data_IF_787876264393
#
_entry.id   IF_787876264393
#
_cell.length_a   1.000
_cell.length_b   1.000
_cell.length_c   1.000
_cell.angle_alpha   90.00
_cell.angle_beta   90.00
_cell.angle_gamma   90.00
#
_symmetry.space_group_name_H-M   'P 1'
#
loop_
_entity.id
_entity.type
_entity.pdbx_description
1 polymer ?
#
# COMPACT_ATOMS: atom_id res chain seq x y z
N UNK A 1 -34.93 -39.99 -1.01
CA UNK A 1 -33.68 -39.65 -0.27
C UNK A 1 -32.84 -39.71 -1.64
N UNK A 2 -33.37 -40.88 -2.88
CA UNK A 2 -31.91 -40.32 -4.05
C UNK A 2 -32.14 -38.71 -4.63
N UNK A 3 -33.06 -38.39 -5.00
CA UNK A 3 -33.33 -37.10 -4.87
C UNK A 3 -32.14 -35.83 -4.63
N UNK A 4 -32.77 -35.93 -3.08
CA UNK A 4 -31.71 -35.36 -2.30
C UNK A 4 -30.84 -35.06 -1.97
N UNK A 5 -30.02 -36.23 -2.51
CA UNK A 5 -28.54 -36.50 -2.04
C UNK A 5 -27.97 -36.10 -3.72
N UNK A 6 -28.68 -36.48 -4.71
CA UNK A 6 -28.62 -35.68 -6.10
C UNK A 6 -28.57 -34.28 -6.46
N UNK A 7 -28.84 -33.55 -5.03
CA UNK A 7 -29.43 -32.01 -5.38
C UNK A 7 -27.77 -31.72 -4.02
N UNK A 8 -27.40 -32.43 -3.32
CA UNK A 8 -26.28 -32.11 -2.28
C UNK A 8 -25.20 -32.51 -3.08
N UNK A 9 -25.42 -33.25 -4.00
CA UNK A 9 -23.99 -33.22 -5.21
C UNK A 9 -23.92 -32.10 -6.32
N UNK A 10 -24.78 -31.88 -6.60
CA UNK A 10 -24.77 -30.81 -7.35
C UNK A 10 -24.68 -29.15 -7.05
N UNK A 11 -24.83 -28.77 -5.33
CA UNK A 11 -24.51 -27.64 -4.90
C UNK A 11 -23.09 -28.17 -4.39
N UNK A 12 -22.60 -29.00 -4.13
CA UNK A 12 -21.00 -29.32 -3.82
C UNK A 12 -20.25 -29.43 -5.37
N UNK A 13 -20.45 -29.72 -6.63
CA UNK A 13 -19.90 -28.87 -8.06
C UNK A 13 -19.98 -27.83 -7.99
N UNK A 14 -20.84 -27.00 -7.93
CA UNK A 14 -21.55 -25.79 -8.31
C UNK A 14 -20.31 -24.67 -7.14
N UNK A 15 -19.83 -25.04 -5.99
CA UNK A 15 -19.40 -24.51 -5.10
C UNK A 15 -17.59 -24.40 -5.43
N UNK A 16 -17.76 -25.54 -6.23
CA UNK A 16 -15.99 -25.52 -6.60
C UNK A 16 -15.84 -24.40 -8.00
N UNK A 17 -16.74 -24.05 -9.05
CA UNK A 17 -16.24 -23.47 -10.18
C UNK A 17 -16.66 -21.71 -9.43
N UNK A 18 -16.77 -21.84 -8.15
CA UNK A 18 -15.99 -20.29 -7.90
C UNK A 18 -14.52 -20.66 -6.92
N UNK A 19 -13.78 -21.48 -7.95
CA UNK A 19 -12.39 -21.23 -8.24
C UNK A 19 -11.61 -19.91 -8.48
N UNK A 20 -11.46 -19.05 -7.29
CA UNK A 20 -10.98 -18.03 -7.36
C UNK A 20 -10.58 -17.65 -8.92
N UNK A 21 -10.37 -16.41 -9.71
CA UNK A 21 -10.04 -15.93 -10.75
C UNK A 21 -8.34 -15.65 -10.55
N UNK A 22 -7.99 -16.37 -11.46
CA UNK A 22 -6.25 -16.32 -11.12
C UNK A 22 -5.78 -14.83 -10.33
N UNK A 23 -5.71 -14.73 -9.51
CA UNK A 23 -5.17 -13.57 -8.57
C UNK A 23 -3.60 -13.30 -9.60
N UNK A 24 -3.33 -13.24 -10.28
CA UNK A 24 -1.80 -13.22 -11.16
C UNK A 24 -1.27 -12.04 -10.22
N UNK A 25 -1.82 -10.79 -9.63
CA UNK A 25 -1.37 -9.32 -9.07
C UNK A 25 -0.15 -10.24 -7.75
N UNK A 26 0.62 -9.78 -8.25
CA UNK A 26 2.16 -9.92 -7.26
C UNK A 26 2.98 -8.27 -7.29
N UNK A 27 3.25 -8.60 -5.85
CA UNK A 27 4.44 -7.70 -5.08
C UNK A 27 5.49 -7.78 -4.53
N UNK A 28 6.59 -8.00 -5.02
CA UNK A 28 7.99 -7.92 -4.45
C UNK A 28 8.56 -6.89 -4.08
N UNK A 29 9.31 -7.03 -2.78
CA UNK A 29 10.22 -5.77 -2.48
C UNK A 29 11.41 -6.40 -1.43
N UNK A 30 12.40 -5.81 -1.26
CA UNK A 30 13.36 -6.13 0.39
C UNK A 30 13.18 -5.05 1.25
N UNK A 31 12.52 -4.94 2.11
CA UNK A 31 12.42 -3.63 3.21
C UNK A 31 13.87 -3.96 4.20
N UNK A 32 14.46 -2.97 3.79
CA UNK A 32 15.46 -3.50 4.90
C UNK A 32 16.37 -4.38 4.67
N UNK A 33 16.62 -5.24 3.38
CA UNK A 33 17.13 -6.00 2.87
C UNK A 33 16.21 -7.70 3.23
N UNK A 34 15.62 -7.51 4.42
CA UNK A 34 13.95 -8.37 4.34
C UNK A 34 13.00 -8.74 2.85
N UNK A 35 12.93 -10.08 2.77
CA UNK A 35 12.00 -10.40 1.57
C UNK A 35 10.74 -9.65 2.09
N UNK A 36 9.93 -9.23 1.18
CA UNK A 36 8.29 -8.43 1.66
C UNK A 36 7.35 -9.19 -0.02
N UNK A 37 6.68 -10.39 -0.12
CA UNK A 37 5.97 -10.47 -1.31
C UNK A 37 4.32 -10.65 0.04
N UNK A 38 3.38 -9.96 -1.69
CA UNK A 38 2.04 -9.82 -1.30
C UNK A 38 1.48 -9.89 -2.45
N UNK A 39 -0.17 -9.67 -2.53
CA UNK A 39 -1.17 -9.77 -3.83
C UNK A 39 -1.20 -8.04 -3.20
N UNK A 40 -0.86 -7.35 -4.77
CA UNK A 40 -1.23 -5.57 -4.13
C UNK A 40 -2.75 -5.24 -4.86
N UNK A 41 -2.84 -4.83 -4.58
CA UNK A 41 -4.41 -3.85 -4.92
C UNK A 41 -4.78 -2.63 -5.39
N UNK A 42 -5.48 -2.24 -5.82
CA UNK A 42 -5.45 -0.56 -6.37
C UNK A 42 -6.90 -0.50 -5.61
N UNK A 43 -6.61 0.47 -5.15
CA UNK A 43 -7.46 1.18 -3.51
C UNK A 43 -7.80 2.91 -3.96
N UNK A 44 -8.66 3.06 -3.84
CA UNK A 44 -8.61 4.92 -3.72
C UNK A 44 -8.80 5.72 -1.72
N UNK A 45 -7.62 6.15 -1.97
CA UNK A 45 -7.59 6.89 -0.67
C UNK A 45 -7.52 8.53 -1.18
N UNK A 46 -8.54 8.71 -0.07
CA UNK A 46 -8.92 10.00 -0.70
C UNK A 46 -9.25 10.24 -2.08
N UNK A 47 -8.81 11.36 -2.30
CA UNK A 47 -8.64 11.50 -4.33
C UNK A 47 -7.67 10.98 -5.27
N UNK A 48 -6.87 10.16 -4.43
CA UNK A 48 -5.94 9.50 -5.32
C UNK A 48 -5.78 7.78 -5.44
N UNK A 49 -5.65 6.92 -6.68
CA UNK A 49 -5.55 5.84 -6.72
C UNK A 49 -4.15 5.22 -6.29
N UNK A 50 -4.13 4.62 -5.15
CA UNK A 50 -3.06 3.76 -4.75
C UNK A 50 -3.15 2.51 -5.28
N UNK A 51 -1.57 1.67 -5.24
CA UNK A 51 -1.30 0.32 -5.52
C UNK A 51 -0.73 0.12 -4.06
N UNK A 52 -1.62 -0.78 -3.30
CA UNK A 52 -1.59 -1.21 -2.00
C UNK A 52 -0.99 -2.79 -1.65
N UNK A 53 0.36 -2.93 -0.92
CA UNK A 53 0.14 -4.02 -0.75
C UNK A 53 0.70 -4.26 0.58
N UNK A 54 -0.14 -5.12 1.09
CA UNK A 54 -0.33 -5.17 2.81
C UNK A 54 -0.17 -6.98 3.12
N UNK A 55 0.54 -7.25 4.27
CA UNK A 55 0.53 -8.14 5.19
C UNK A 55 0.36 -8.08 6.17
N UNK A 56 0.05 -9.15 7.11
CA UNK A 56 -0.96 -8.97 8.18
C UNK A 56 -0.16 -9.82 9.67
N UNK A 57 0.99 -9.85 9.41
CA UNK A 57 2.32 -10.60 10.29
C UNK A 57 3.32 -10.16 10.40
N UNK A 58 4.04 -9.18 10.39
CA UNK A 58 2.94 -7.87 11.76
C UNK A 58 2.38 -7.11 10.39
N UNK A 59 1.34 -6.17 10.51
CA UNK A 59 0.74 -5.64 9.91
C UNK A 59 1.16 -4.32 9.27
N UNK A 60 1.40 -4.86 7.75
CA UNK A 60 2.30 -3.84 6.71
C UNK A 60 1.65 -3.69 6.25
N UNK A 61 1.80 -2.16 5.16
CA UNK A 61 1.38 -1.75 4.33
C UNK A 61 2.52 -0.84 3.21
N UNK A 62 3.16 -1.46 2.01
CA UNK A 62 3.93 -0.59 1.18
C UNK A 62 2.90 0.38 -0.09
N UNK A 63 2.51 1.43 -0.39
CA UNK A 63 1.75 1.96 -0.83
C UNK A 63 2.37 3.14 -1.86
N UNK A 64 2.29 2.75 -3.14
CA UNK A 64 2.73 3.55 -4.30
C UNK A 64 1.28 4.14 -4.98
N UNK A 65 1.55 5.77 -5.11
CA UNK A 65 0.93 6.39 -5.72
C UNK A 65 1.62 7.29 -6.97
N UNK A 66 1.21 6.50 -7.97
CA UNK A 66 1.49 7.08 -9.18
C UNK A 66 0.09 8.34 -10.40
N UNK A 67 1.17 9.33 -10.39
CA UNK A 67 0.47 10.74 -10.92
C UNK A 67 0.82 11.31 -11.88
N UNK A 68 -0.44 11.20 -13.14
CA UNK A 68 0.72 11.63 -14.57
C UNK A 68 0.36 12.94 -14.63
N UNK A 69 0.81 14.12 -15.29
CA UNK A 69 1.47 14.77 -15.33
C UNK A 69 0.12 16.08 -15.38
N UNK A 70 -0.57 15.30 -16.59
CA UNK A 70 -1.76 15.66 -17.15
C UNK A 70 -3.07 15.73 -16.25
N UNK A 71 -3.16 15.75 -15.17
CA UNK A 71 -3.83 15.35 -14.07
C UNK A 71 -5.30 14.75 -14.24
N UNK A 72 -4.56 13.68 -15.52
CA UNK A 72 -5.41 12.43 -16.03
C UNK A 72 -5.44 11.43 -15.03
N UNK A 73 -6.84 10.81 -14.89
CA UNK A 73 -6.37 9.47 -14.34
C UNK A 73 -6.04 7.79 -15.41
N UNK A 74 -4.86 8.63 -15.81
CA UNK A 74 -4.44 7.31 -16.62
C UNK A 74 -2.82 7.50 -16.53
N UNK A 75 -2.92 6.18 -16.15
CA UNK A 75 -1.12 5.71 -16.02
C UNK A 75 -0.53 5.22 -17.37
N UNK A 76 0.58 5.92 -17.51
CA UNK A 76 1.30 6.01 -18.82
C UNK A 76 2.70 5.41 -18.68
N UNK A 77 2.92 4.54 -19.79
CA UNK A 77 4.44 3.86 -19.80
C UNK A 77 5.21 4.34 -19.81
N UNK A 78 6.41 4.47 -18.72
CA UNK A 78 7.91 5.50 -18.86
C UNK A 78 8.14 5.35 -16.80
N UNK A 79 9.08 6.66 -17.26
CA UNK A 79 9.83 6.77 -15.75
C UNK A 79 9.29 7.70 -15.40
N UNK A 80 8.74 7.59 -13.95
CA UNK A 80 8.22 8.72 -12.65
C UNK A 80 9.18 9.12 -11.42
N UNK A 81 9.25 10.17 -11.74
CA UNK A 81 9.94 10.49 -10.65
C UNK A 81 9.36 10.67 -8.97
N UNK A 82 10.00 10.14 -7.97
CA UNK A 82 9.40 9.41 -6.66
C UNK A 82 9.96 11.12 -6.28
N UNK A 83 8.42 11.42 -5.72
CA UNK A 83 8.80 13.03 -4.61
C UNK A 83 7.98 12.69 -3.52
N UNK A 84 8.46 13.67 -2.64
CA UNK A 84 7.94 14.00 -1.10
C UNK A 84 6.64 13.55 -1.10
N UNK A 85 6.40 12.03 -0.41
CA UNK A 85 4.99 11.66 -0.34
C UNK A 85 3.96 12.56 0.72
N UNK A 86 4.48 13.49 1.55
CA UNK A 86 3.29 14.20 2.09
C UNK A 86 3.10 15.65 1.24
N UNK A 87 3.61 16.05 0.17
CA UNK A 87 3.73 16.80 -0.77
C UNK A 87 4.08 16.90 -1.86
N UNK A 88 3.26 15.58 -2.45
CA UNK A 88 3.48 15.29 -4.09
C UNK A 88 2.85 16.19 -5.02
N UNK A 89 2.15 17.04 -4.75
CA UNK A 89 1.46 17.55 -5.98
C UNK A 89 1.91 18.57 -5.74
N UNK A 90 3.07 19.57 -5.32
CA UNK A 90 3.83 20.80 -5.94
C UNK A 90 4.10 21.12 -7.26
N UNK A 91 3.93 22.59 -6.76
CA UNK A 91 4.23 23.53 -8.20
C UNK A 91 5.47 23.44 -8.38
N UNK A 92 6.41 23.09 -7.86
CA UNK A 92 8.28 23.09 -7.36
C UNK A 92 8.46 21.46 -8.17
N UNK A 93 7.77 20.54 -7.71
CA UNK A 93 7.69 18.84 -8.36
C UNK A 93 7.48 19.51 -10.15
N UNK A 94 6.50 19.66 -9.76
CA UNK A 94 5.86 20.24 -11.33
C UNK A 94 6.58 20.43 -12.35
N UNK A 95 7.24 21.54 -11.99
CA UNK A 95 7.97 22.30 -12.31
C UNK A 95 9.64 21.59 -12.55
N UNK A 96 10.14 20.69 -11.95
CA UNK A 96 11.21 19.84 -11.89
C UNK A 96 11.26 19.15 -12.88
N UNK A 97 9.97 18.05 -13.24
CA UNK A 97 9.12 17.43 -14.36
C UNK A 97 9.46 17.80 -15.63
N UNK A 98 8.71 18.80 -15.96
CA UNK A 98 8.77 19.72 -16.73
C UNK A 98 10.02 20.46 -17.29
N UNK A 99 10.89 21.16 -16.39
CA UNK A 99 12.73 21.08 -17.09
C UNK A 99 12.94 19.97 -17.25
N UNK A 100 13.31 18.92 -17.19
CA UNK A 100 13.52 18.00 -17.03
C UNK A 100 12.87 16.65 -18.78
N UNK A 101 11.78 16.94 -18.73
CA UNK A 101 11.35 16.40 -20.23
C UNK A 101 11.73 15.51 -20.07
N UNK A 102 11.47 14.40 -19.37
CA UNK A 102 12.31 12.46 -19.43
C UNK A 102 11.11 12.00 -18.71
N UNK A 103 10.65 11.95 -17.12
CA UNK A 103 9.38 11.72 -17.05
C UNK A 103 7.86 11.76 -17.36
N UNK A 104 7.16 10.66 -17.00
CA UNK A 104 5.88 10.88 -17.56
C UNK A 104 4.61 11.23 -16.62
N UNK A 105 5.29 11.22 -15.13
CA UNK A 105 5.01 11.58 -13.90
C UNK A 105 5.85 11.57 -12.84
N UNK A 106 4.63 11.66 -11.82
CA UNK A 106 5.39 11.44 -10.19
C UNK A 106 4.74 10.49 -9.54
N UNK A 107 5.72 9.77 -8.33
CA UNK A 107 5.25 8.58 -7.30
C UNK A 107 5.34 8.96 -6.26
N UNK A 108 4.62 8.54 -5.41
CA UNK A 108 5.10 9.01 -4.26
C UNK A 108 5.03 7.46 -3.44
N UNK A 109 5.85 7.15 -2.25
CA UNK A 109 6.04 5.48 -1.71
C UNK A 109 5.75 5.90 0.04
N UNK A 110 4.65 5.20 0.04
CA UNK A 110 4.56 5.04 1.45
C UNK A 110 4.92 3.57 2.38
N UNK A 111 5.46 3.58 3.44
CA UNK A 111 5.35 1.85 4.01
C UNK A 111 4.83 2.61 5.70
N UNK A 112 4.23 1.83 6.12
CA UNK A 112 4.18 1.50 6.88
C UNK A 112 3.81 -0.08 7.63
N UNK A 113 4.94 0.25 9.29
CA UNK A 113 4.65 -1.08 10.13
C UNK A 113 4.19 -1.18 11.21
N UNK A 114 3.03 -2.15 11.88
CA UNK A 114 2.75 -1.85 12.98
C UNK A 114 3.96 -2.53 13.87
N UNK A 115 4.64 -1.87 14.78
CA UNK A 115 5.44 -2.06 15.66
C UNK A 115 5.31 -2.44 16.84
N UNK A 116 3.78 -2.44 17.96
CA UNK A 116 3.60 -3.11 19.27
C UNK A 116 2.51 -3.39 18.65
N UNK A 117 1.76 -4.21 18.66
CA UNK A 117 0.35 -4.74 19.11
C UNK A 117 -0.56 -4.71 20.73
N UNK A 118 -1.49 -4.61 20.18
CA UNK A 118 -2.62 -4.20 19.12
C UNK A 118 -2.50 -2.64 18.51
N UNK A 119 -2.20 -2.12 17.33
CA UNK A 119 -1.64 -1.02 17.13
C UNK A 119 -1.61 -0.05 17.87
N UNK A 120 -0.47 -0.25 18.64
CA UNK A 120 0.01 0.77 19.56
C UNK A 120 1.18 1.81 18.78
N UNK A 121 2.03 1.04 18.24
CA UNK A 121 2.88 1.40 17.74
C UNK A 121 3.11 1.70 16.87
N UNK A 122 4.10 2.17 15.67
CA UNK A 122 3.85 2.21 14.34
C UNK A 122 5.41 2.78 13.67
N UNK A 123 6.25 2.31 12.86
CA UNK A 123 6.87 3.16 11.79
C UNK A 123 6.35 3.11 10.71
N UNK A 124 6.79 4.44 9.82
CA UNK A 124 6.19 5.04 8.97
C UNK A 124 7.46 5.64 8.15
N UNK A 125 7.51 5.32 6.92
CA UNK A 125 8.45 5.31 5.91
C UNK A 125 8.03 6.22 4.87
N UNK A 126 8.32 7.37 4.51
CA UNK A 126 7.49 8.20 3.69
C UNK A 126 9.10 8.86 2.46
N UNK A 127 8.72 8.46 1.08
CA UNK A 127 9.32 9.02 0.37
C UNK A 127 9.70 10.71 0.43
N UNK A 128 10.65 10.68 -0.01
CA UNK A 128 11.20 12.38 -0.29
C UNK A 128 11.78 12.66 -2.00
N UNK A 129 12.13 14.08 -2.06
CA UNK A 129 12.91 14.63 -3.22
C UNK A 129 14.13 14.14 -3.13
N UNK A 130 14.32 12.58 -3.52
CA UNK A 130 15.61 12.24 -3.70
C UNK A 130 16.24 11.76 -4.98
N UNK A 131 15.81 12.33 -6.16
CA UNK A 131 15.96 12.00 -7.24
C UNK A 131 15.68 10.52 -7.64
N UNK A 132 15.15 9.61 -7.24
CA UNK A 132 14.61 8.41 -7.35
C UNK A 132 13.60 8.15 -8.15
N UNK A 133 13.73 6.87 -8.86
CA UNK A 133 12.58 7.24 -10.02
C UNK A 133 11.61 5.56 -9.81
N UNK A 134 10.56 5.40 -10.44
CA UNK A 134 9.92 4.14 -10.93
C UNK A 134 9.71 4.02 -12.15
N UNK A 135 9.58 2.73 -12.99
CA UNK A 135 9.90 2.50 -14.42
C UNK A 135 8.32 1.63 -14.24
N UNK A 136 7.53 2.43 -15.13
CA UNK A 136 6.15 1.44 -15.21
C UNK A 136 5.88 1.16 -16.49
N UNK A 137 5.51 0.21 -16.55
CA UNK A 137 4.95 -0.37 -18.35
C UNK A 137 3.65 -1.32 -17.82
N UNK A 138 2.69 -0.90 -19.31
CA UNK A 138 1.62 -1.32 -19.18
C UNK A 138 1.91 -2.68 -20.42
N UNK A 139 1.79 -4.01 -19.90
CA UNK A 139 2.01 -5.27 -20.37
C UNK A 139 0.77 -5.63 -21.47
N UNK A 140 0.84 -6.15 -22.67
CA UNK A 140 -0.04 -6.28 -23.63
C UNK A 140 -0.96 -7.33 -22.85
N UNK A 141 -1.03 -7.90 -21.79
CA UNK A 141 -2.01 -8.52 -21.11
C UNK A 141 -2.89 -7.51 -20.75
N UNK A 142 -2.93 -6.59 -20.06
CA UNK A 142 -3.26 -5.24 -19.67
C UNK A 142 -3.06 -5.38 -18.13
N UNK A 143 -1.68 -5.81 -17.69
CA UNK A 143 -1.28 -5.53 -16.50
C UNK A 143 -0.39 -4.60 -16.13
N UNK A 144 -0.71 -3.45 -15.25
CA UNK A 144 0.47 -2.41 -14.98
C UNK A 144 1.50 -3.40 -14.14
N UNK A 145 2.96 -3.06 -14.97
CA UNK A 145 4.26 -3.88 -14.18
C UNK A 145 4.70 -2.41 -13.76
N UNK A 146 5.63 -2.32 -12.73
CA UNK A 146 6.70 -1.78 -12.43
C UNK A 146 7.79 -1.98 -11.11
N UNK A 147 9.04 -1.84 -12.30
CA UNK A 147 10.07 -1.89 -11.01
C UNK A 147 10.43 -0.85 -10.33
N UNK A 148 11.19 -0.48 -8.87
CA UNK A 148 11.68 0.73 -8.34
C UNK A 148 12.77 0.42 -7.28
N UNK A 149 13.55 1.08 -6.55
CA UNK A 149 14.54 1.21 -5.66
C UNK A 149 14.28 2.66 -5.17
N UNK A 150 13.98 2.73 -3.67
CA UNK A 150 13.91 3.61 -3.10
C UNK A 150 14.38 3.97 -1.19
N UNK A 151 14.37 5.44 -0.83
CA UNK A 151 14.70 4.93 0.64
C UNK A 151 13.92 6.00 0.85
N UNK A 152 13.49 5.89 2.07
CA UNK A 152 12.35 6.57 3.04
C UNK A 152 12.57 7.01 3.97
N UNK A 153 12.05 8.29 4.46
CA UNK A 153 12.14 8.72 5.97
C UNK A 153 11.06 7.98 6.44
N UNK A 154 12.26 7.24 7.77
CA UNK A 154 11.16 6.57 8.49
C UNK A 154 11.56 7.17 9.97
N UNK A 155 10.20 6.98 10.61
CA UNK A 155 9.58 7.79 11.46
C UNK A 155 8.74 6.79 12.37
N UNK A 156 9.58 7.00 13.62
CA UNK A 156 8.26 6.57 14.52
C UNK A 156 7.18 7.13 15.46
N UNK A 157 5.99 6.61 15.33
CA UNK A 157 4.58 6.83 15.78
C UNK A 157 4.02 5.94 17.37
N UNK A 158 3.34 6.65 17.90
CA UNK A 158 2.74 5.98 19.24
C UNK A 158 1.79 6.82 19.83
N UNK A 159 1.02 6.08 19.95
CA UNK A 159 -0.51 6.30 20.65
C UNK A 159 -0.41 7.22 21.64
N UNK A 160 -1.23 8.20 21.51
CA UNK A 160 -1.06 9.26 22.92
C UNK A 160 -1.88 8.92 23.89
N UNK A 161 -1.68 9.31 25.23
CA UNK A 161 -1.95 9.21 26.20
C UNK A 161 -3.29 9.28 26.31
N UNK A 162 -3.72 10.82 26.02
CA UNK A 162 -5.05 11.03 25.83
C UNK A 162 -5.55 10.06 25.08
N UNK A 163 -5.58 9.76 23.86
CA UNK A 163 -6.41 8.71 22.88
C UNK A 163 -7.19 7.75 24.13
N UNK A 164 -6.04 7.01 24.24
CA UNK A 164 -6.20 6.02 25.17
C UNK A 164 -7.01 5.83 26.88
N UNK A 165 -6.71 7.02 27.41
CA UNK A 165 -7.43 7.68 28.22
C UNK A 165 -8.94 8.06 27.60
N UNK A 166 -9.31 8.56 26.83
CA UNK A 166 -10.67 9.16 26.68
C UNK A 166 -11.49 7.91 25.52
N UNK A 167 -10.56 7.09 25.07
CA UNK A 167 -10.77 5.66 24.30
C UNK A 167 -11.40 4.88 25.38
N UNK A 168 -11.03 4.55 26.12
CA UNK A 168 -10.73 3.52 27.40
C UNK A 168 -11.02 2.34 27.08
N UNK A 169 -11.34 0.99 27.11
CA UNK A 169 -11.22 -0.21 26.70
C UNK A 169 -12.31 -0.04 25.76
N UNK A 170 -13.09 0.68 25.11
CA UNK A 170 -13.87 0.14 23.98
C UNK A 170 -12.70 0.69 22.57
N UNK A 171 -11.69 1.37 22.89
CA UNK A 171 -10.63 1.95 22.01
C UNK A 171 -9.87 0.48 21.58
N UNK A 172 -9.85 0.01 22.55
CA UNK A 172 -8.46 -1.32 22.57
C UNK A 172 -9.37 -2.59 22.21
N UNK A 173 -10.70 -2.89 22.38
CA UNK A 173 -11.64 -3.42 21.49
C UNK A 173 -11.67 -3.07 19.95
N UNK A 174 -11.91 -1.84 19.58
CA UNK A 174 -12.21 -1.59 18.22
C UNK A 174 -10.86 -1.75 17.26
N UNK A 175 -9.27 -1.58 17.91
CA UNK A 175 -7.98 -1.60 17.69
C UNK A 175 -7.83 -3.71 16.96
N UNK A 176 -8.75 -4.54 18.01
CA UNK A 176 -8.43 -5.82 17.85
C UNK A 176 -9.16 -6.45 16.88
N UNK A 177 -10.79 -5.03 16.86
CA UNK A 177 -11.70 -6.15 15.89
C UNK A 177 -10.89 -5.62 14.25
N UNK A 178 -10.79 -4.33 13.82
CA UNK A 178 -9.71 -3.83 12.83
C UNK A 178 -8.89 -4.68 12.66
N UNK A 179 -8.12 -5.37 13.92
CA UNK A 179 -6.75 -6.31 13.22
C UNK A 179 -7.74 -7.88 12.91
N UNK A 180 -9.11 -8.11 13.53
CA UNK A 180 -9.39 -9.60 12.93
C UNK A 180 -9.68 -8.96 11.92
N UNK A 181 -10.53 -7.93 11.46
CA UNK A 181 -11.15 -7.74 9.92
C UNK A 181 -9.66 -7.82 9.06
N UNK A 182 -9.06 -7.22 9.36
CA UNK A 182 -7.77 -7.22 8.36
C UNK A 182 -7.09 -8.76 7.83
N UNK A 183 -6.29 -9.22 9.54
CA UNK A 183 -6.49 -10.67 9.55
C UNK A 183 -7.35 -11.67 8.46
N UNK A 184 -8.87 -11.28 8.38
CA UNK A 184 -9.66 -12.09 7.57
C UNK A 184 -9.70 -11.64 6.30
N UNK A 185 -9.68 -10.25 6.30
CA UNK A 185 -9.56 -9.94 4.50
C UNK A 185 -8.63 -10.08 3.70
N UNK A 186 -6.64 -10.02 4.46
CA UNK A 186 -5.77 -9.53 4.05
C UNK A 186 -5.59 -8.55 3.88
N UNK A 187 -6.16 -7.40 4.40
CA UNK A 187 -5.93 -6.07 3.68
C UNK A 187 -6.55 -4.44 4.60
N UNK A 188 -5.63 -3.76 4.85
CA UNK A 188 -6.00 -2.54 5.78
C UNK A 188 -5.71 -0.63 4.69
N UNK A 189 -6.79 -0.54 4.49
CA UNK A 189 -7.12 0.87 4.02
C UNK A 189 -6.24 1.92 5.42
N UNK A 190 -6.59 1.78 6.43
CA UNK A 190 -6.63 2.39 7.35
C UNK A 190 -5.50 2.42 8.17
N UNK A 191 -4.37 1.46 7.88
CA UNK A 191 -3.34 1.36 8.88
C UNK A 191 -2.75 2.61 9.03
N UNK A 192 -2.58 3.85 8.37
CA UNK A 192 -1.82 5.15 8.98
C UNK A 192 -2.00 5.56 10.47
N UNK A 193 -0.87 6.02 11.56
CA UNK A 193 -1.11 6.54 12.24
C UNK A 193 -1.20 7.99 12.45
N UNK A 194 -1.27 8.63 11.09
CA UNK A 194 -1.60 10.08 11.41
C UNK A 194 -2.84 10.72 11.82
N UNK A 195 -3.29 11.79 12.21
CA UNK A 195 -4.54 11.76 12.77
C UNK A 195 -5.54 10.90 13.07
N UNK A 196 -5.00 9.94 13.43
CA UNK A 196 -6.25 8.41 14.39
C UNK A 196 -5.47 8.72 15.70
N UNK A 197 -5.41 9.75 16.81
CA UNK A 197 -4.68 9.39 18.14
C UNK A 197 -3.51 9.31 18.01
N UNK A 198 -2.47 9.02 17.11
CA UNK A 198 -0.46 9.07 17.37
C UNK A 198 -0.17 10.09 17.28
N UNK A 199 0.91 10.21 18.06
CA UNK A 199 2.01 11.18 18.27
C UNK A 199 3.38 10.74 17.11
N UNK A 200 3.90 11.05 16.49
CA UNK A 200 5.02 10.97 15.67
C UNK A 200 6.22 11.26 16.89
N UNK A 201 7.00 10.10 17.37
CA UNK A 201 8.39 10.60 18.35
C UNK A 201 9.39 11.08 17.66
N UNK A 202 10.62 11.47 18.52
CA UNK A 202 11.90 12.18 17.75
C UNK A 202 12.59 11.37 17.09
N UNK A 203 12.42 9.88 16.97
CA UNK A 203 13.10 8.73 16.90
C UNK A 203 12.79 8.85 15.37
N UNK A 204 14.07 8.64 14.22
CA UNK A 204 14.21 8.64 13.01
C UNK A 204 14.98 7.91 12.44
N UNK A 205 14.93 7.54 11.52
CA UNK A 205 15.56 6.32 10.28
C UNK A 205 15.71 6.28 9.06
N UNK A 206 16.35 5.41 8.22
CA UNK A 206 16.04 5.50 6.78
C UNK A 206 15.60 3.86 7.10
N UNK A 207 14.42 3.52 5.79
CA UNK A 207 14.01 2.68 5.32
C UNK A 207 14.57 2.52 3.79
N UNK A 208 15.04 1.34 3.28
CA UNK A 208 15.11 0.95 2.28
C UNK A 208 14.68 -0.21 1.39
N UNK A 209 14.18 0.58 0.14
CA UNK A 209 13.12 0.03 -0.31
C UNK A 209 14.19 -0.59 -1.70
N UNK A 210 14.25 -2.47 -1.71
CA UNK A 210 15.10 -2.54 -2.65
C UNK A 210 14.61 -3.98 -3.54
N UNK A 211 14.88 -3.70 -4.71
CA UNK A 211 14.47 -4.96 -5.75
C UNK A 211 13.05 -5.03 -5.88
N UNK A 212 12.33 -3.45 -5.25
CA UNK A 212 10.73 -3.60 -6.16
C UNK A 212 10.03 -3.52 -7.08
N UNK A 213 9.43 -4.44 -7.09
CA UNK A 213 8.50 -4.92 -8.19
C UNK A 213 6.92 -5.06 -8.31
N UNK A 214 6.04 -4.70 -9.08
CA UNK A 214 4.78 -5.28 -9.09
C UNK A 214 4.10 -5.52 -10.20
N UNK A 215 2.83 -6.21 -10.33
CA UNK A 215 2.46 -6.74 -11.08
C UNK A 215 1.13 -6.54 -10.81
N UNK A 216 0.11 -5.54 -11.95
CA UNK A 216 -1.10 -5.62 -11.03
C UNK A 216 -2.56 -5.27 -12.15
N UNK A 217 -3.77 -5.77 -12.24
CA UNK A 217 -4.46 -6.00 -13.34
C UNK A 217 -5.19 -4.71 -13.10
N UNK A 218 -4.90 -3.58 -14.13
CA UNK A 218 -5.72 -2.36 -14.00
C UNK A 218 -7.24 -2.83 -14.83
N UNK A 219 -8.12 -2.63 -14.87
CA UNK A 219 -9.27 -3.41 -15.17
C UNK A 219 -10.24 -2.06 -15.04
#
# INVERSE_FOLDING_TARGET
MKALFSLFLLTTLAATSYAQIANDNSFEVQIDGKPYKTQPRRIRIGNYWWVTANSTKPDKSVRIWLGSYENKDIIETGTYLIVDADKPDTKENKKKIQELGTYKGIAAVKYVEETREPRMEYHVGKSQNGDETITVKMGADGFLEATFNCSLAGTYWKEKATATVFGGVGRLINKMEDKAITKTTGYDSSIDPEGNGYSKQGKTDTITLSNGSFKLKIN
#
